data_IF_288279092137
#
_entry.id   IF_288279092137
#
_cell.length_a   1.000
_cell.length_b   1.000
_cell.length_c   1.000
_cell.angle_alpha   90.00
_cell.angle_beta   90.00
_cell.angle_gamma   90.00
#
_symmetry.space_group_name_H-M   'P 1'
#
loop_
_entity.id
_entity.type
_entity.pdbx_description
1 polymer ?
#
# COMPACT_ATOMS: atom_id res chain seq x y z
N UNK A 1 15.83 -44.15 -23.79
CA UNK A 1 15.17 -43.46 -23.53
C UNK A 1 14.83 -42.54 -21.94
N UNK A 2 14.38 -41.60 -21.83
CA UNK A 2 14.24 -41.11 -21.01
C UNK A 2 12.47 -41.05 -20.73
N UNK A 3 12.10 -41.99 -19.80
CA UNK A 3 10.72 -41.78 -19.76
C UNK A 3 10.13 -40.55 -19.63
N UNK A 4 8.93 -40.37 -20.18
CA UNK A 4 8.59 -39.10 -20.13
C UNK A 4 8.35 -38.65 -18.43
N UNK A 5 7.82 -38.01 -17.77
CA UNK A 5 7.23 -37.51 -16.78
C UNK A 5 5.94 -37.39 -16.91
N UNK A 6 4.99 -37.75 -16.43
CA UNK A 6 3.66 -37.64 -16.28
C UNK A 6 3.46 -36.31 -16.41
N UNK A 7 2.18 -35.67 -17.47
CA UNK A 7 1.86 -34.39 -17.61
C UNK A 7 1.05 -34.14 -16.22
N UNK A 8 1.67 -33.62 -15.36
CA UNK A 8 0.77 -32.90 -14.19
C UNK A 8 -0.80 -32.58 -14.79
N UNK A 9 -2.27 -32.91 -14.47
CA UNK A 9 -3.38 -32.92 -14.61
C UNK A 9 -3.35 -31.35 -14.70
N UNK A 10 -3.77 -30.44 -15.53
CA UNK A 10 -3.85 -29.31 -16.24
C UNK A 10 -4.95 -28.68 -14.98
N UNK A 11 -4.76 -27.62 -14.26
CA UNK A 11 -5.70 -27.24 -13.33
C UNK A 11 -6.57 -26.04 -14.09
N UNK A 12 -6.02 -25.72 -15.33
CA UNK A 12 -7.03 -24.71 -15.87
C UNK A 12 -7.96 -24.43 -16.15
N UNK A 13 -8.79 -23.63 -15.89
CA UNK A 13 -10.02 -23.32 -15.78
C UNK A 13 -10.75 -24.64 -14.68
N UNK A 14 -10.44 -24.57 -13.13
CA UNK A 14 -10.25 -25.84 -12.23
C UNK A 14 -10.37 -25.25 -10.80
N UNK A 15 -9.17 -24.09 -10.85
CA UNK A 15 -9.00 -23.62 -9.78
C UNK A 15 -9.37 -21.90 -9.59
N UNK A 16 -9.69 -21.23 -9.16
CA UNK A 16 -9.23 -19.86 -8.71
C UNK A 16 -8.60 -19.39 -7.25
N UNK A 17 -7.37 -18.98 -7.89
CA UNK A 17 -6.73 -18.28 -6.54
C UNK A 17 -7.14 -17.15 -5.98
N UNK A 18 -7.46 -17.54 -4.74
CA UNK A 18 -7.41 -16.46 -3.59
C UNK A 18 -6.18 -15.88 -2.53
N UNK A 19 -6.21 -14.77 -2.84
CA UNK A 19 -5.21 -14.06 -2.46
C UNK A 19 -5.45 -13.60 -0.74
N UNK A 20 -4.65 -13.86 0.21
CA UNK A 20 -4.46 -13.79 1.90
C UNK A 20 -3.58 -12.84 1.98
N UNK A 21 -4.21 -11.59 2.94
CA UNK A 21 -3.48 -10.47 3.15
C UNK A 21 -3.32 -10.82 4.48
N UNK A 22 -2.62 -10.06 5.66
CA UNK A 22 -2.60 -9.69 6.86
C UNK A 22 -3.60 -8.88 6.82
N UNK A 23 -3.82 -9.04 8.37
CA UNK A 23 -5.68 -8.60 8.93
C UNK A 23 -5.34 -6.84 8.43
N UNK A 24 -6.96 -6.50 8.16
CA UNK A 24 -7.11 -5.07 8.20
C UNK A 24 -7.22 -4.54 9.37
N UNK A 25 -7.51 -3.19 9.24
CA UNK A 25 -8.25 -2.79 10.83
C UNK A 25 -9.48 -3.15 11.09
N UNK A 26 -10.62 -3.12 10.27
CA UNK A 26 -11.55 -3.73 10.42
C UNK A 26 -11.54 -4.81 10.87
N UNK A 27 -10.98 -6.05 10.72
CA UNK A 27 -10.61 -7.28 10.97
C UNK A 27 -10.34 -7.24 12.27
N UNK A 28 -9.07 -6.18 13.01
CA UNK A 28 -8.49 -6.77 13.85
C UNK A 28 -9.23 -5.87 15.07
N UNK A 29 -10.89 -4.58 14.73
CA UNK A 29 -11.52 -4.21 15.38
C UNK A 29 -13.03 -5.27 15.13
N UNK A 30 -12.99 -6.40 14.79
CA UNK A 30 -14.14 -7.14 14.48
C UNK A 30 -15.63 -6.53 14.10
N UNK A 31 -14.79 -5.63 12.91
CA UNK A 31 -16.01 -5.23 11.84
C UNK A 31 -15.95 -5.46 10.74
N UNK A 32 -16.74 -5.13 9.98
CA UNK A 32 -16.59 -5.26 7.83
C UNK A 32 -16.21 -4.18 7.62
N UNK A 33 -15.50 -3.85 7.18
CA UNK A 33 -14.07 -2.80 6.12
C UNK A 33 -14.84 -2.63 4.55
N UNK A 34 -15.51 -2.11 4.30
CA UNK A 34 -15.50 -1.66 2.82
C UNK A 34 -15.84 -0.20 2.25
N UNK A 35 -14.73 0.37 2.42
CA UNK A 35 -14.72 1.85 2.22
C UNK A 35 -15.08 2.45 0.74
N UNK A 36 -14.77 1.51 0.07
CA UNK A 36 -14.91 1.86 -1.43
C UNK A 36 -16.62 1.69 -1.68
N UNK A 37 -17.38 0.70 -0.86
CA UNK A 37 -19.14 0.65 -0.33
C UNK A 37 -19.40 1.95 -0.06
N UNK A 38 -18.84 2.14 0.70
CA UNK A 38 -19.23 3.45 2.14
C UNK A 38 -19.34 4.49 1.07
N UNK A 39 -18.14 5.06 0.02
CA UNK A 39 -18.13 5.77 -0.81
C UNK A 39 -18.83 6.01 -1.70
N UNK A 40 -18.93 4.97 -2.34
CA UNK A 40 -20.29 5.10 -3.62
C UNK A 40 -21.75 5.24 -2.68
N UNK A 41 -22.18 4.86 -1.43
CA UNK A 41 -23.60 5.20 -0.91
C UNK A 41 -23.42 6.21 -0.08
N UNK A 42 -22.10 7.03 -0.45
CA UNK A 42 -22.12 8.39 0.19
C UNK A 42 -22.35 8.74 1.33
N UNK A 43 -21.49 7.65 2.34
CA UNK A 43 -20.81 7.80 3.58
C UNK A 43 -20.40 9.12 4.01
N UNK A 44 -19.36 9.86 3.12
CA UNK A 44 -18.35 10.77 3.58
C UNK A 44 -19.58 11.72 3.87
N UNK A 45 -19.68 12.22 5.18
CA UNK A 45 -20.32 13.01 5.61
C UNK A 45 -19.46 13.64 6.77
N UNK A 46 -19.53 15.40 6.62
CA UNK A 46 -18.55 16.57 7.21
C UNK A 46 -18.81 16.45 8.44
N UNK A 47 -19.74 15.66 9.33
CA UNK A 47 -19.65 15.77 10.35
C UNK A 47 -18.96 14.40 11.27
N UNK A 48 -18.23 13.49 10.70
CA UNK A 48 -18.15 12.29 10.64
C UNK A 48 -16.80 12.76 11.89
N UNK A 49 -16.57 11.81 12.85
CA UNK A 49 -15.75 11.98 13.68
C UNK A 49 -15.22 10.60 14.01
N UNK A 50 -13.70 10.77 13.87
CA UNK A 50 -13.00 9.25 14.41
C UNK A 50 -12.28 9.82 16.09
N UNK A 51 -12.03 8.98 17.23
CA UNK A 51 -11.72 8.87 18.10
C UNK A 51 -10.12 8.92 18.12
N UNK A 52 -9.46 8.70 16.43
CA UNK A 52 -7.99 8.50 16.54
C UNK A 52 -7.50 9.80 16.24
N UNK A 53 -5.82 10.06 16.35
CA UNK A 53 -5.09 11.14 15.87
C UNK A 53 -4.03 10.72 15.54
N UNK A 54 -2.33 11.38 15.74
CA UNK A 54 -1.59 10.96 14.86
C UNK A 54 -0.56 9.76 15.42
N UNK A 55 -0.53 9.78 16.72
CA UNK A 55 0.09 8.35 18.03
C UNK A 55 -0.80 7.44 17.75
N UNK A 56 -1.96 7.02 17.58
CA UNK A 56 -2.78 6.16 17.34
C UNK A 56 -2.47 5.69 16.02
N UNK A 57 -2.47 6.12 14.90
CA UNK A 57 -1.94 5.66 13.56
C UNK A 57 -0.38 4.81 13.43
N UNK A 58 0.30 5.52 14.36
CA UNK A 58 1.88 5.48 14.52
C UNK A 58 1.78 4.19 15.44
N UNK A 59 0.74 3.79 16.45
CA UNK A 59 0.50 2.98 16.69
C UNK A 59 0.02 1.40 16.47
N UNK A 60 -0.62 1.61 15.12
CA UNK A 60 -1.23 0.84 14.00
C UNK A 60 -0.41 0.42 13.49
N UNK A 61 0.49 1.15 12.97
CA UNK A 61 2.10 0.97 11.90
C UNK A 61 2.70 0.32 12.34
N UNK A 62 3.20 0.02 13.87
CA UNK A 62 4.17 -0.57 14.47
C UNK A 62 3.70 -1.89 15.01
N UNK A 63 1.99 -1.82 14.98
CA UNK A 63 1.60 -3.00 15.11
C UNK A 63 1.69 -4.05 14.10
N UNK A 64 1.82 -3.42 12.78
CA UNK A 64 1.55 -4.16 11.31
C UNK A 64 0.31 -4.95 10.97
N UNK A 65 0.32 -5.40 10.46
CA UNK A 65 -1.17 -6.75 9.92
C UNK A 65 -0.36 -8.21 9.97
N UNK A 66 0.94 -8.61 10.19
CA UNK A 66 0.78 -10.12 10.27
C UNK A 66 0.31 -10.51 11.46
N UNK A 67 -0.63 -11.73 11.25
CA UNK A 67 -1.42 -12.09 12.53
C UNK A 67 -0.58 -12.56 13.96
N UNK A 68 0.62 -13.26 13.68
CA UNK A 68 1.03 -13.68 14.81
C UNK A 68 1.85 -12.13 15.34
N UNK A 69 2.54 -11.23 14.33
CA UNK A 69 3.09 -10.37 15.27
C UNK A 69 2.12 -9.08 16.03
N UNK A 70 1.11 -9.24 15.11
CA UNK A 70 0.30 -8.14 16.09
C UNK A 70 -0.33 -8.66 17.00
N UNK A 71 -0.19 -9.53 17.82
CA UNK A 71 -0.23 -10.12 19.23
C UNK A 71 0.86 -10.31 20.22
N UNK A 72 1.82 -9.99 19.21
CA UNK A 72 3.34 -9.87 20.46
C UNK A 72 3.07 -8.51 21.00
N UNK A 73 3.76 -7.94 22.44
CA UNK A 73 4.31 -7.17 23.07
C UNK A 73 5.36 -6.56 21.54
N UNK A 74 5.75 -5.13 22.14
CA UNK A 74 5.91 -4.58 20.55
C UNK A 74 7.64 -4.87 20.88
N UNK A 75 8.45 -5.28 22.08
CA UNK A 75 9.69 -5.78 22.03
C UNK A 75 9.91 -7.61 21.09
N UNK A 76 8.95 -7.84 21.19
CA UNK A 76 9.51 -9.47 20.98
C UNK A 76 8.86 -9.29 18.98
N UNK A 77 7.88 -8.44 18.80
CA UNK A 77 7.13 -7.91 17.35
C UNK A 77 8.61 -7.90 16.64
N UNK A 78 9.69 -7.04 17.25
CA UNK A 78 10.62 -6.52 16.62
C UNK A 78 11.78 -8.09 15.98
N UNK A 79 12.12 -8.64 17.04
CA UNK A 79 12.33 -10.09 16.87
C UNK A 79 11.83 -11.28 16.04
N UNK A 80 10.47 -11.25 16.19
CA UNK A 80 9.67 -11.85 15.62
C UNK A 80 10.13 -11.40 13.68
N UNK A 81 10.12 -10.22 13.46
CA UNK A 81 9.81 -9.84 12.36
C UNK A 81 11.12 -10.23 11.87
N UNK A 82 12.53 -9.84 12.49
CA UNK A 82 13.72 -10.29 12.37
C UNK A 82 13.55 -11.40 12.08
N UNK A 83 13.65 -12.37 12.54
CA UNK A 83 13.60 -13.84 12.24
C UNK A 83 12.82 -14.07 11.20
N UNK A 84 11.48 -13.28 11.35
CA UNK A 84 10.50 -13.61 9.77
C UNK A 84 11.37 -13.61 8.40
N UNK A 85 11.66 -12.65 8.33
CA UNK A 85 12.89 -11.72 7.32
C UNK A 85 14.17 -13.10 7.03
N UNK A 86 14.64 -12.97 7.95
CA UNK A 86 16.00 -14.40 8.05
C UNK A 86 14.91 -15.77 7.50
N UNK A 87 14.46 -16.01 7.87
CA UNK A 87 14.28 -17.33 7.33
C UNK A 87 13.72 -17.56 5.95
N UNK A 88 12.44 -16.26 5.79
CA UNK A 88 12.05 -16.11 4.20
C UNK A 88 12.99 -16.24 3.36
N UNK A 89 13.72 -15.16 3.71
CA UNK A 89 14.84 -15.07 2.85
C UNK A 89 16.05 -16.01 2.73
N UNK A 90 16.25 -16.10 3.42
CA UNK A 90 17.72 -17.88 3.79
C UNK A 90 17.31 -18.81 3.15
N UNK A 91 16.12 -19.29 3.52
CA UNK A 91 15.42 -21.02 3.72
C UNK A 91 14.36 -20.97 2.24
N UNK A 92 13.64 -20.33 2.49
CA UNK A 92 12.67 -20.94 1.55
C UNK A 92 13.07 -20.46 -0.13
N UNK A 93 13.44 -19.40 -0.22
CA UNK A 93 14.24 -18.60 -1.22
C UNK A 93 15.34 -19.85 -1.88
N UNK A 94 16.05 -20.66 -1.25
CA UNK A 94 16.98 -21.96 -1.61
C UNK A 94 16.40 -22.73 -2.45
N UNK A 95 15.02 -23.19 -1.89
CA UNK A 95 14.08 -24.17 -2.36
C UNK A 95 13.24 -23.68 -4.13
N UNK A 96 13.26 -22.03 -4.18
CA UNK A 96 12.38 -21.68 -5.31
C UNK A 96 13.41 -21.30 -6.65
N UNK A 97 14.80 -20.67 -5.95
CA UNK A 97 15.63 -20.09 -7.10
C UNK A 97 17.11 -20.30 -6.40
N UNK A 98 17.61 -20.43 -8.03
CA UNK A 98 18.79 -20.08 -8.07
C UNK A 98 19.75 -18.77 -7.24
N UNK A 99 19.06 -18.07 -7.01
CA UNK A 99 19.54 -16.79 -6.46
C UNK A 99 20.44 -16.95 -5.49
N UNK A 100 21.28 -16.38 -5.48
CA UNK A 100 22.56 -16.65 -4.90
C UNK A 100 22.95 -15.70 -3.80
N UNK A 101 22.16 -14.64 -3.38
CA UNK A 101 22.14 -13.40 -2.17
C UNK A 101 21.45 -13.05 -1.27
N UNK A 102 20.88 -13.55 -0.56
CA UNK A 102 19.79 -13.59 0.65
C UNK A 102 20.42 -12.00 1.48
N UNK A 103 21.74 -11.27 1.11
CA UNK A 103 21.60 -10.54 1.68
C UNK A 103 21.28 -9.42 0.62
N UNK A 104 21.98 -9.55 -0.53
CA UNK A 104 21.09 -8.10 -1.67
C UNK A 104 20.28 -8.21 -1.34
N UNK A 105 19.27 -9.10 -1.63
CA UNK A 105 17.85 -9.11 -1.33
C UNK A 105 17.12 -8.76 -0.23
N UNK A 106 17.73 -8.96 0.86
CA UNK A 106 17.45 -8.28 1.78
C UNK A 106 18.19 -6.34 2.10
N UNK A 107 19.07 -6.13 1.95
CA UNK A 107 19.29 -4.69 1.12
C UNK A 107 18.26 -4.37 -0.03
N UNK A 108 17.67 -4.90 -0.94
CA UNK A 108 16.79 -4.53 -1.94
C UNK A 108 15.67 -4.22 -1.14
N UNK A 109 14.84 -4.81 -0.25
CA UNK A 109 14.10 -5.26 0.57
C UNK A 109 13.97 -3.84 1.40
N UNK A 110 15.02 -3.41 1.89
CA UNK A 110 14.65 -2.17 2.78
C UNK A 110 15.43 -1.16 2.11
N UNK A 111 15.72 -1.12 0.69
CA UNK A 111 15.60 0.27 -0.25
C UNK A 111 14.39 0.37 -0.82
N UNK A 112 13.59 -0.66 -0.96
CA UNK A 112 11.91 -0.48 -1.00
C UNK A 112 11.29 0.01 0.67
N UNK A 113 11.60 -0.37 1.01
CA UNK A 113 10.90 -0.25 2.44
C UNK A 113 11.16 1.74 2.95
N UNK A 114 12.26 2.10 2.60
CA UNK A 114 12.88 3.67 2.67
C UNK A 114 12.57 4.30 1.60
N UNK A 115 12.08 3.65 0.28
CA UNK A 115 11.25 4.05 -0.99
C UNK A 115 10.05 4.47 -0.52
N UNK A 116 9.20 4.24 0.26
CA UNK A 116 7.63 3.91 0.31
C UNK A 116 6.78 5.53 -0.04
N UNK A 117 5.85 5.87 -0.60
CA UNK A 117 5.14 6.85 -1.24
C UNK A 117 5.91 7.24 -2.33
N UNK A 118 7.32 6.26 -2.89
CA UNK A 118 7.81 7.16 -4.39
C UNK A 118 7.78 6.39 -5.18
N UNK A 119 7.98 7.07 -6.31
CA UNK A 119 7.83 6.11 -7.89
C UNK A 119 9.76 5.66 -7.70
N UNK A 120 9.45 4.42 -7.80
CA UNK A 120 10.81 3.48 -8.03
C UNK A 120 11.38 3.15 -9.09
N UNK A 121 12.80 4.11 -9.23
CA UNK A 121 13.34 3.60 -10.00
C UNK A 121 14.51 2.56 -10.09
N UNK A 122 13.76 1.25 -10.61
CA UNK A 122 14.68 -0.27 -9.89
C UNK A 122 15.88 -0.32 -10.30
N UNK A 123 16.29 0.47 -11.72
CA UNK A 123 17.84 0.55 -11.86
C UNK A 123 18.58 0.89 -10.72
N UNK A 124 18.27 2.74 -10.05
CA UNK A 124 18.89 3.16 -9.45
C UNK A 124 18.87 2.37 -8.08
N UNK A 125 17.68 1.76 -7.53
CA UNK A 125 17.79 0.89 -6.39
C UNK A 125 18.75 -0.52 -6.50
N UNK A 126 18.44 -0.96 -7.54
CA UNK A 126 19.45 -2.25 -7.98
C UNK A 126 20.68 -1.76 -7.97
N UNK A 127 21.69 -0.69 -8.15
CA UNK A 127 22.45 0.00 -8.37
C UNK A 127 23.26 0.20 -7.15
N UNK A 128 22.28 0.71 -5.92
CA UNK A 128 22.66 1.10 -4.37
C UNK A 128 23.36 -0.49 -3.88
N UNK A 129 22.55 -1.06 -4.27
CA UNK A 129 22.64 -2.36 -3.42
C UNK A 129 23.90 -3.52 -4.71
N UNK A 130 24.64 -2.65 -5.43
CA UNK A 130 25.65 -3.48 -6.25
C UNK A 130 24.69 -4.63 -6.99
N UNK A 131 23.63 -4.67 -7.35
CA UNK A 131 22.65 -5.72 -8.51
C UNK A 131 22.68 -4.84 -9.84
N UNK A 132 23.00 -5.98 -10.85
CA UNK A 132 22.44 -5.69 -12.32
C UNK A 132 21.17 -5.44 -11.84
N UNK A 133 20.45 -5.22 -13.60
CA UNK A 133 19.50 -4.41 -13.58
C UNK A 133 18.59 -5.77 -13.90
N UNK A 134 18.76 -6.80 -14.79
CA UNK A 134 18.82 -8.15 -14.54
C UNK A 134 17.99 -8.84 -13.30
N UNK A 135 19.28 -9.12 -12.63
CA UNK A 135 19.04 -9.87 -11.44
C UNK A 135 17.90 -8.43 -10.12
N UNK A 136 18.43 -7.63 -10.44
CA UNK A 136 17.11 -6.53 -9.52
C UNK A 136 15.61 -6.67 -10.03
N UNK A 137 15.33 -6.58 -11.29
CA UNK A 137 14.19 -7.24 -11.98
C UNK A 137 14.07 -8.32 -11.18
N UNK A 138 14.33 -9.85 -11.22
CA UNK A 138 14.41 -10.81 -10.80
C UNK A 138 13.85 -10.72 -9.46
N UNK A 139 15.01 -10.28 -8.46
CA UNK A 139 14.51 -10.24 -7.09
C UNK A 139 13.29 -9.32 -6.54
N UNK A 140 12.59 -8.24 -7.68
CA UNK A 140 11.93 -7.62 -7.18
C UNK A 140 10.49 -8.98 -7.73
N UNK A 141 10.64 -9.11 -8.83
CA UNK A 141 8.97 -10.52 -9.01
C UNK A 141 9.35 -10.97 -7.64
N UNK A 142 10.85 -12.14 -7.38
CA UNK A 142 10.65 -12.64 -6.06
C UNK A 142 10.11 -12.40 -4.65
N UNK A 143 10.12 -10.54 -4.56
CA UNK A 143 9.89 -10.50 -3.59
C UNK A 143 7.99 -10.24 -3.66
N UNK A 144 7.84 -9.78 -4.72
CA UNK A 144 5.99 -10.29 -4.51
C UNK A 144 5.91 -11.23 -4.95
N UNK A 145 6.13 -12.18 -5.27
CA UNK A 145 5.95 -13.62 -5.47
C UNK A 145 5.60 -14.54 -3.66
N UNK A 146 6.74 -13.78 -3.26
CA UNK A 146 6.59 -13.52 -1.68
C UNK A 146 5.62 -13.20 -1.40
N UNK A 147 4.68 -12.30 -1.56
CA UNK A 147 3.95 -11.45 -1.12
C UNK A 147 4.46 -9.98 -0.09
N UNK A 148 5.76 -9.90 0.37
CA UNK A 148 6.31 -8.77 0.78
C UNK A 148 6.07 -7.47 0.14
N UNK A 149 5.96 -7.05 -1.20
CA UNK A 149 5.84 -5.61 -1.51
C UNK A 149 4.73 -6.21 -2.91
N UNK A 150 3.80 -5.35 -2.34
CA UNK A 150 3.65 -5.06 -4.37
C UNK A 150 3.46 -4.32 -4.93
N UNK A 151 2.89 -3.76 -6.23
CA UNK A 151 3.22 -3.24 -7.04
C UNK A 151 2.09 -2.65 -7.36
N UNK A 152 2.48 -0.61 -7.24
CA UNK A 152 1.14 0.33 -7.88
C UNK A 152 1.33 0.68 -8.94
N UNK A 153 0.88 0.43 -10.12
CA UNK A 153 1.49 0.86 -11.23
C UNK A 153 0.78 2.49 -11.29
N UNK A 154 1.23 3.45 -12.55
CA UNK A 154 0.91 3.99 -12.61
C UNK A 154 -0.73 4.14 -13.84
N UNK A 155 -1.62 5.17 -13.26
CA UNK A 155 -2.88 5.23 -13.78
C UNK A 155 -2.44 6.31 -14.80
N UNK A 156 -2.93 5.90 -16.44
CA UNK A 156 -3.10 6.20 -17.77
C UNK A 156 -4.67 5.70 -18.39
N UNK A 157 -4.93 6.07 -19.05
CA UNK A 157 -6.14 5.75 -20.07
C UNK A 157 -5.29 4.68 -21.15
N UNK A 158 -4.00 4.93 -21.23
CA UNK A 158 -3.80 3.71 -21.83
C UNK A 158 -2.43 2.46 -21.55
N UNK A 159 -3.22 1.21 -21.57
CA UNK A 159 -3.11 -0.08 -20.98
C UNK A 159 -1.38 -0.30 -21.02
N UNK A 160 -1.09 0.10 -21.98
CA UNK A 160 0.26 -0.23 -22.59
C UNK A 160 1.53 0.64 -21.43
N UNK A 161 1.26 2.10 -21.61
CA UNK A 161 1.25 2.91 -20.31
C UNK A 161 1.07 2.84 -19.23
N UNK A 162 0.14 1.99 -18.33
CA UNK A 162 0.62 1.62 -17.52
C UNK A 162 0.98 0.34 -16.91
N UNK A 163 1.88 -0.49 -17.89
CA UNK A 163 2.44 -1.60 -17.67
C UNK A 163 3.80 -1.54 -17.69
N UNK A 164 4.35 -0.65 -18.42
CA UNK A 164 5.81 0.47 -18.97
C UNK A 164 5.92 1.21 -18.16
N UNK A 165 4.79 2.22 -17.62
CA UNK A 165 5.35 3.41 -16.91
C UNK A 165 5.82 2.97 -15.40
N UNK A 166 6.83 4.34 -14.74
CA UNK A 166 6.89 3.99 -13.29
C UNK A 166 6.11 3.39 -12.47
N UNK A 167 6.44 2.59 -11.36
CA UNK A 167 5.69 2.34 -10.50
C UNK A 167 5.95 2.80 -9.07
N UNK A 168 4.93 3.24 -8.27
CA UNK A 168 5.90 2.23 -7.15
C UNK A 168 5.54 1.28 -6.10
N UNK A 169 6.36 0.85 -5.29
CA UNK A 169 6.06 -0.40 -4.79
C UNK A 169 6.04 -0.06 -3.05
N UNK A 170 5.65 -0.99 -2.60
CA UNK A 170 5.26 -0.62 -1.17
C UNK A 170 5.47 -2.16 -0.66
N UNK A 171 5.87 -2.07 0.71
CA UNK A 171 5.55 -3.20 1.68
C UNK A 171 4.16 -3.06 1.98
N UNK A 172 4.03 -4.48 1.76
CA UNK A 172 2.34 -5.11 2.33
C UNK A 172 2.32 -5.01 3.98
N UNK A 173 3.33 -5.22 4.82
CA UNK A 173 2.85 -4.80 6.13
C UNK A 173 4.10 -3.69 6.93
N UNK A 174 3.69 -2.10 7.78
CA UNK A 174 4.24 -1.27 7.66
C UNK A 174 5.16 -1.51 8.98
N UNK A 175 5.04 -2.69 10.10
CA UNK A 175 5.89 -2.95 10.94
C UNK A 175 7.03 -3.72 10.27
N UNK A 176 6.51 -4.59 9.40
CA UNK A 176 7.65 -4.67 8.42
C UNK A 176 8.77 -3.79 8.04
N UNK A 177 8.32 -2.75 7.27
CA UNK A 177 8.87 -1.71 6.52
C UNK A 177 9.42 -0.88 7.86
N UNK A 178 8.87 -0.81 9.00
CA UNK A 178 9.35 0.09 10.02
C UNK A 178 11.21 -0.63 10.60
N UNK A 179 10.56 -1.46 10.63
CA UNK A 179 12.35 -2.78 11.48
C UNK A 179 12.96 -2.34 10.32
N UNK A 180 13.02 -3.02 8.83
CA UNK A 180 13.77 -2.81 7.98
C UNK A 180 14.82 -1.09 7.70
N UNK A 181 13.87 -0.18 8.22
CA UNK A 181 14.71 0.97 8.41
C UNK A 181 14.57 1.51 9.38
N UNK A 182 14.48 0.59 10.04
CA UNK A 182 14.77 1.00 11.75
C UNK A 182 14.04 1.84 12.23
N UNK A 183 13.38 2.04 11.48
CA UNK A 183 12.25 3.65 12.35
C UNK A 183 11.97 3.69 13.60
N UNK A 184 12.06 4.60 14.41
CA UNK A 184 11.66 4.48 16.10
C UNK A 184 9.79 4.98 15.56
N UNK A 185 8.93 4.40 16.68
CA UNK A 185 7.79 4.78 16.89
C UNK A 185 7.67 6.52 17.63
N UNK A 186 8.32 6.63 18.64
CA UNK A 186 8.49 8.01 18.93
C UNK A 186 8.80 8.88 17.97
N UNK A 187 10.27 8.56 16.96
CA UNK A 187 10.31 9.60 15.65
C UNK A 187 9.12 9.65 15.11
N UNK A 188 8.55 9.15 14.87
CA UNK A 188 7.14 9.08 13.83
C UNK A 188 6.24 9.87 14.87
N UNK A 189 6.40 9.78 15.81
CA UNK A 189 4.87 10.36 16.95
C UNK A 189 5.33 11.90 17.37
N UNK A 190 7.13 12.36 16.76
CA UNK A 190 7.16 13.76 16.82
C UNK A 190 6.85 14.09 15.66
N UNK A 191 6.52 15.24 15.47
CA UNK A 191 6.28 16.53 14.29
C UNK A 191 7.06 17.13 13.84
N UNK A 192 8.30 17.34 13.93
CA UNK A 192 9.65 17.78 13.47
C UNK A 192 10.41 16.57 12.70
N UNK A 193 10.51 15.59 13.38
CA UNK A 193 11.21 14.81 12.73
C UNK A 193 10.55 13.46 12.27
N UNK A 194 9.65 13.42 12.24
CA UNK A 194 8.61 12.31 11.58
C UNK A 194 8.12 12.34 10.18
N UNK A 195 9.09 13.03 9.29
CA UNK A 195 9.51 13.11 8.05
C UNK A 195 8.56 11.60 6.78
N UNK A 196 9.51 10.75 7.51
CA UNK A 196 9.37 9.24 7.11
C UNK A 196 7.35 8.69 7.50
N UNK A 197 6.65 9.70 7.94
CA UNK A 197 5.19 8.82 8.67
C UNK A 197 4.41 9.26 7.07
N UNK A 198 4.35 10.14 6.05
CA UNK A 198 4.21 10.25 5.02
C UNK A 198 3.91 9.09 4.48
N UNK A 199 5.26 8.75 4.37
CA UNK A 199 5.49 7.54 2.87
C UNK A 199 5.18 6.20 3.20
N UNK A 200 5.21 5.92 5.07
CA UNK A 200 4.26 4.88 5.51
C UNK A 200 2.59 5.16 5.32
N UNK A 201 2.44 6.08 6.18
CA UNK A 201 1.12 6.12 5.98
C UNK A 201 0.32 5.95 4.89
N UNK A 202 1.03 6.45 3.62
CA UNK A 202 0.55 6.19 1.93
C UNK A 202 0.51 4.46 1.83
N UNK A 203 1.71 4.15 2.16
CA UNK A 203 1.69 2.93 2.19
C UNK A 203 0.24 2.17 3.24
N UNK A 204 0.53 2.19 4.16
CA UNK A 204 -0.32 2.23 5.03
C UNK A 204 -2.33 2.16 4.45
N UNK A 205 -2.20 2.96 4.10
CA UNK A 205 -3.62 3.00 3.07
C UNK A 205 -4.00 2.09 2.02
N UNK A 206 -2.95 2.50 1.25
CA UNK A 206 -2.77 1.37 -0.12
C UNK A 206 -3.34 0.07 0.63
N UNK A 207 -2.04 -0.66 1.30
CA UNK A 207 -2.68 -2.08 1.50
C UNK A 207 -3.73 -2.23 2.52
N UNK A 208 -4.60 -1.09 3.25
CA UNK A 208 -5.71 -1.29 3.58
C UNK A 208 -6.65 -1.89 2.40
N UNK A 209 -6.60 -0.61 1.49
CA UNK A 209 -7.72 -1.19 0.57
C UNK A 209 -7.14 -1.89 -0.47
N UNK A 210 -6.07 -2.40 -0.24
CA UNK A 210 -5.60 -3.53 -1.44
C UNK A 210 -6.32 -4.88 -0.62
N UNK A 211 -6.15 -5.08 0.63
CA UNK A 211 -7.05 -5.80 1.68
C UNK A 211 -9.09 -6.22 1.66
N UNK A 212 -9.39 -4.41 1.76
CA UNK A 212 -10.67 -4.34 0.94
C UNK A 212 -10.88 -5.02 0.01
N UNK A 213 -10.56 -4.89 -1.66
CA UNK A 213 -10.72 -5.16 -2.58
C UNK A 213 -10.65 -6.84 -2.49
N UNK A 214 -10.36 -7.37 -1.79
CA UNK A 214 -10.33 -8.71 -1.98
C UNK A 214 -12.28 -9.07 -1.48
N UNK A 215 -12.83 -8.94 -0.77
CA UNK A 215 -13.89 -8.90 -0.58
C UNK A 215 -15.14 -7.99 -0.46
N UNK A 216 -14.60 -6.41 -1.51
CA UNK A 216 -15.35 -5.85 -1.58
C UNK A 216 -16.52 -6.21 -2.87
N UNK A 217 -17.57 -5.94 -2.91
CA UNK A 217 -18.52 -6.29 -4.13
C UNK A 217 -18.56 -5.74 -5.46
N UNK A 218 -18.06 -4.21 -5.52
CA UNK A 218 -17.56 -3.43 -6.12
C UNK A 218 -16.15 -3.81 -6.77
N UNK A 219 -15.74 -4.59 -8.18
CA UNK A 219 -14.32 -4.44 -8.33
C UNK A 219 -13.70 -3.25 -8.92
N UNK A 220 -12.59 -3.06 -8.44
CA UNK A 220 -11.43 -2.11 -8.05
C UNK A 220 -10.44 -2.18 -8.60
N UNK A 221 -9.32 -1.46 -9.27
CA UNK A 221 -7.78 -1.32 -9.47
C UNK A 221 -7.34 -0.29 -8.79
N UNK A 222 -6.51 -0.19 -8.13
CA UNK A 222 -5.39 0.67 -7.39
C UNK A 222 -4.09 0.80 -8.44
N UNK A 223 -4.18 2.07 -8.56
CA UNK A 223 -2.57 2.47 -9.56
C UNK A 223 -2.71 4.25 -8.27
N UNK A 224 -1.60 4.45 -9.04
CA UNK A 224 -1.24 5.88 -8.48
C UNK A 224 -1.05 7.11 -10.07
N UNK A 225 -0.97 8.29 -9.65
CA UNK A 225 -1.13 9.18 -11.02
C UNK A 225 -0.08 10.28 -10.73
N UNK A 226 0.93 9.87 -11.50
CA UNK A 226 2.25 11.09 -11.64
C UNK A 226 2.18 11.54 -12.74
N UNK A 227 2.39 13.13 -13.48
CA UNK A 227 2.49 13.54 -14.36
C UNK A 227 4.11 13.96 -14.70
N UNK A 228 4.54 14.96 -16.17
CA UNK A 228 5.80 15.42 -16.15
C UNK A 228 5.62 17.13 -15.28
N UNK A 229 4.55 17.45 -15.64
CA UNK A 229 4.50 18.61 -14.79
C UNK A 229 4.11 18.67 -13.77
N UNK A 230 4.96 17.73 -12.73
CA UNK A 230 4.63 17.48 -11.18
C UNK A 230 3.37 17.22 -10.71
N UNK A 231 2.30 17.25 -11.60
CA UNK A 231 1.07 16.66 -10.74
C UNK A 231 1.02 15.22 -10.05
N UNK A 232 0.71 14.99 -8.94
CA UNK A 232 0.77 13.61 -8.12
C UNK A 232 -0.46 13.41 -7.41
N UNK A 233 -0.57 12.42 -7.66
CA UNK A 233 -2.00 11.47 -6.63
C UNK A 233 -1.58 10.66 -6.44
N UNK A 234 -1.57 10.41 -4.94
CA UNK A 234 -1.10 8.66 -4.22
C UNK A 234 -1.79 7.77 -4.89
N UNK A 235 -3.00 7.93 -4.82
CA UNK A 235 -3.60 6.62 -5.18
C UNK A 235 -5.59 7.03 -5.77
N UNK A 236 -5.21 6.27 -6.92
CA UNK A 236 -6.26 6.30 -8.38
C UNK A 236 -7.29 4.71 -7.46
N UNK A 237 -8.53 4.81 -7.27
CA UNK A 237 -9.05 3.52 -7.12
C UNK A 237 -10.18 2.99 -8.76
N UNK A 238 -9.93 2.62 -9.72
CA UNK A 238 -10.51 2.82 -11.03
C UNK A 238 -11.69 1.80 -10.81
N UNK A 239 -13.13 1.78 -10.94
CA UNK A 239 -14.16 0.63 -10.85
C UNK A 239 -14.52 0.12 -12.05
N UNK A 240 -14.35 -1.26 -12.24
CA UNK A 240 -14.67 -1.60 -14.21
C UNK A 240 -15.68 -1.01 -14.38
N UNK A 241 -16.84 -0.03 -14.15
CA UNK A 241 -17.43 0.87 -14.82
C UNK A 241 -16.92 1.84 -15.01
N UNK A 242 -15.73 2.32 -14.68
CA UNK A 242 -14.60 3.19 -14.92
C UNK A 242 -15.04 4.68 -14.44
N UNK A 243 -15.66 4.59 -12.77
CA UNK A 243 -16.03 5.48 -12.27
C UNK A 243 -14.54 5.53 -11.06
N UNK A 244 -14.46 6.35 -10.62
CA UNK A 244 -12.93 6.81 -10.18
C UNK A 244 -13.28 7.05 -8.80
N UNK A 245 -12.40 7.09 -7.64
CA UNK A 245 -12.04 7.28 -6.36
C UNK A 245 -10.87 7.66 -5.73
N UNK A 246 -10.57 8.98 -6.35
CA UNK A 246 -9.04 9.43 -6.16
C UNK A 246 -8.51 9.66 -4.58
N UNK A 247 -7.64 9.34 -4.30
CA UNK A 247 -6.68 9.48 -2.49
C UNK A 247 -5.80 10.48 -2.93
N UNK A 248 -5.61 11.23 -1.93
CA UNK A 248 -4.29 12.42 -1.18
C UNK A 248 -4.16 11.52 0.26
N UNK A 249 -2.89 11.08 0.64
CA UNK A 249 -2.82 11.09 2.31
C UNK A 249 -1.33 11.87 2.73
N UNK A 250 -2.17 12.51 3.66
CA UNK A 250 -1.42 13.82 4.59
C UNK A 250 -0.92 13.50 5.77
N UNK A 251 0.61 13.07 6.35
CA UNK A 251 0.53 12.65 7.93
C UNK A 251 0.21 14.26 8.50
N UNK A 252 -0.59 14.42 8.09
CA UNK A 252 -0.83 16.23 8.83
C UNK A 252 -2.50 16.34 9.81
N UNK A 253 -2.80 17.26 10.93
CA UNK A 253 -3.82 16.82 11.71
C UNK A 253 -4.74 17.90 10.74
N UNK A 254 -4.24 18.70 9.14
CA UNK A 254 -5.24 18.79 8.91
C UNK A 254 -5.27 19.20 7.76
N UNK A 255 -6.32 19.19 7.37
CA UNK A 255 -6.02 19.19 5.38
C UNK A 255 -6.50 20.53 4.94
N UNK A 256 -5.79 21.02 4.01
CA UNK A 256 -6.39 22.42 3.80
C UNK A 256 -6.25 22.42 2.42
N UNK A 257 -7.23 23.39 1.69
CA UNK A 257 -7.99 23.49 0.27
C UNK A 257 -6.74 23.20 -0.88
N UNK A 258 -5.26 23.14 -0.25
CA UNK A 258 -3.90 22.99 -1.04
C UNK A 258 -3.34 21.78 -1.24
N UNK A 259 -3.82 20.76 -0.18
CA UNK A 259 -3.58 19.59 -0.12
C UNK A 259 -4.66 18.90 -1.22
N UNK A 260 -5.97 19.27 -1.17
CA UNK A 260 -6.61 18.91 -2.41
C UNK A 260 -6.58 19.20 -4.11
N UNK A 261 -5.24 20.29 -4.17
CA UNK A 261 -5.51 20.93 -5.57
C UNK A 261 -5.16 20.02 -6.56
N UNK A 262 -4.47 18.57 -6.71
CA UNK A 262 -4.38 17.67 -7.56
C UNK A 262 -5.46 16.98 -7.96
N UNK A 263 -6.52 16.60 -6.64
CA UNK A 263 -7.61 15.83 -7.01
C UNK A 263 -8.68 16.83 -7.22
N UNK A 264 -8.89 18.44 -7.39
CA UNK A 264 -9.12 19.34 -8.03
C UNK A 264 -9.07 19.37 -9.33
N UNK A 265 -8.29 19.35 -9.70
CA UNK A 265 -7.49 19.07 -11.12
C UNK A 265 -8.36 18.12 -11.60
N UNK A 266 -8.26 16.83 -11.20
CA UNK A 266 -8.57 15.50 -11.94
C UNK A 266 -9.99 15.80 -12.22
N UNK A 267 -10.88 16.02 -11.06
CA UNK A 267 -12.30 16.23 -10.87
C UNK A 267 -13.06 17.72 -12.29
N UNK A 268 -11.99 18.61 -12.66
CA UNK A 268 -12.18 19.05 -13.64
C UNK A 268 -12.21 18.64 -14.70
N UNK A 269 -11.31 17.22 -15.39
CA UNK A 269 -10.32 16.48 -16.00
C UNK A 269 -11.41 15.32 -16.35
N UNK A 270 -12.02 14.81 -15.46
CA UNK A 270 -13.13 13.34 -15.88
C UNK A 270 -14.14 13.90 -15.43
N UNK A 271 -14.79 14.80 -14.71
CA UNK A 271 -15.92 15.46 -14.61
C UNK A 271 -16.70 14.04 -13.57
N UNK A 272 -17.88 13.37 -14.16
CA UNK A 272 -18.71 12.73 -13.21
C UNK A 272 -18.34 11.57 -13.17
N UNK A 273 -16.99 11.03 -13.87
CA UNK A 273 -16.19 9.82 -13.62
C UNK A 273 -15.91 9.88 -12.13
N UNK A 274 -15.42 11.24 -11.50
CA UNK A 274 -14.71 11.22 -10.56
C UNK A 274 -16.39 10.84 -9.39
N UNK A 275 -15.75 9.85 -8.63
CA UNK A 275 -17.53 9.79 -7.19
C UNK A 275 -16.71 10.45 -6.34
N UNK A 276 -15.56 10.76 -5.92
CA UNK A 276 -15.27 10.92 -4.58
C UNK A 276 -13.30 11.79 -4.80
N UNK A 277 -12.67 12.44 -4.51
CA UNK A 277 -11.65 12.92 -4.17
C UNK A 277 -11.91 13.05 -2.26
N UNK A 278 -10.24 12.36 -2.03
CA UNK A 278 -10.32 11.91 -0.75
C UNK A 278 -8.98 12.25 -0.01
N UNK A 279 -8.95 13.02 0.79
CA UNK A 279 -7.46 13.76 1.47
C UNK A 279 -7.53 12.59 2.93
N UNK A 280 -6.73 11.70 2.57
CA UNK A 280 -6.92 11.14 3.97
C UNK A 280 -5.94 11.86 5.16
N UNK A 281 -5.81 12.12 6.16
CA UNK A 281 -5.28 12.89 7.52
C UNK A 281 -5.39 11.92 8.66
N UNK A 282 -4.10 12.14 9.55
CA UNK A 282 -4.38 12.22 11.04
C UNK A 282 -5.04 13.14 11.86
N UNK A 283 -5.77 13.93 11.10
CA UNK A 283 -6.81 14.80 12.34
C UNK A 283 -8.42 13.67 12.26
N UNK A 284 -9.10 14.03 13.50
CA UNK A 284 -10.16 13.33 14.08
C UNK A 284 -11.14 13.68 13.59
N UNK A 285 -11.45 14.84 12.16
CA UNK A 285 -12.77 15.00 11.89
C UNK A 285 -12.73 14.89 10.16
N UNK A 286 -14.18 14.61 9.54
CA UNK A 286 -14.14 15.11 8.38
C UNK A 286 -14.77 16.58 8.17
N UNK A 287 -14.28 16.77 6.65
CA UNK A 287 -14.45 18.23 6.25
C UNK A 287 -15.00 18.08 4.65
N UNK A 288 -16.50 18.99 4.35
CA UNK A 288 -16.19 18.95 3.10
C UNK A 288 -14.80 20.36 2.27
N UNK A 289 -14.39 19.73 1.24
CA UNK A 289 -13.54 20.90 0.23
C UNK A 289 -14.23 21.64 -0.50
N UNK A 290 -15.34 21.22 -0.91
CA UNK A 290 -16.30 21.35 -2.09
C UNK A 290 -16.37 21.09 -3.26
N UNK A 291 -17.25 20.33 -4.12
CA UNK A 291 -17.28 19.60 -5.09
C UNK A 291 -17.81 18.08 -4.71
N UNK A 292 -16.90 17.58 -5.47
CA UNK A 292 -16.90 16.34 -5.07
C UNK A 292 -15.55 15.56 -3.59
N UNK A 293 -14.96 16.65 -2.96
CA UNK A 293 -13.45 16.37 -2.50
C UNK A 293 -14.20 16.73 -0.75
N UNK A 294 -13.23 15.92 -0.26
CA UNK A 294 -13.78 15.72 1.15
C UNK A 294 -12.22 15.48 1.91
N UNK A 295 -12.03 15.88 3.14
CA UNK A 295 -10.76 15.46 4.16
C UNK A 295 -11.30 14.62 4.94
N UNK A 296 -10.48 13.60 5.57
CA UNK A 296 -11.30 12.14 6.11
C UNK A 296 -10.24 12.11 7.08
N UNK A 297 -10.31 11.28 8.26
CA UNK A 297 -9.33 10.58 9.05
C UNK A 297 -8.96 9.55 8.13
N UNK A 298 -7.69 8.99 8.48
CA UNK A 298 -7.66 7.96 8.13
C UNK A 298 -8.23 6.45 8.14
N UNK A 299 -8.94 6.74 9.94
CA UNK A 299 -9.91 5.76 10.10
C UNK A 299 -11.06 5.64 9.55
N UNK A 300 -11.71 6.65 8.66
CA UNK A 300 -12.83 5.79 7.66
C UNK A 300 -12.26 4.91 6.68
N UNK A 301 -11.10 4.71 6.70
CA UNK A 301 -10.95 3.05 5.94
C UNK A 301 -11.85 1.81 6.34
N UNK A 302 -11.77 2.06 7.63
CA UNK A 302 -12.56 0.76 8.70
C UNK A 302 -13.81 1.52 9.38
N UNK A 303 -14.10 2.70 9.87
CA UNK A 303 -15.36 2.70 10.53
C UNK A 303 -16.39 3.35 9.94
N UNK A 304 -15.93 3.99 8.31
CA UNK A 304 -17.35 3.89 7.70
C UNK A 304 -18.09 2.62 6.41
N UNK A 305 -17.19 1.39 6.43
CA UNK A 305 -17.82 0.50 6.30
C UNK A 305 -18.86 -0.40 7.03
#
# INVERSE_FOLDING_TARGET
MPAAQPAGDSLAGRVVGTRVFGFSQGERAGRRDDFVRAVLRGALEAQYRSGMGRADYVDLLTAGSMPEACRLPQRYRADWLESYVSRLLGRDLREFSRLSDPRRLRSLLAGLAAAQGSETVVARLGGAVNLSASTTTSYMELLRALHLVERLPPWTPNLLKREVGRSKYLLTDSALAMRLTRTSPDILKDLVRGGALGGLLEAFVAAELMRQSTWCEERFTISHYRSPDGREIDLILELDDGRVIAVEVKAASSASAADARHLRWLEGRIGDRLVAGVVFTTDDRSRHLGGRLWAVPVAALWELG
#
